data_IF_897211330922
#
_entry.id   IF_897211330922
#
_cell.length_a   1.000
_cell.length_b   1.000
_cell.length_c   1.000
_cell.angle_alpha   90.00
_cell.angle_beta   90.00
_cell.angle_gamma   90.00
#
_symmetry.space_group_name_H-M   'P 1'
#
loop_
_entity.id
_entity.type
_entity.pdbx_description
1 polymer ?
#
# COMPACT_ATOMS: atom_id res chain seq x y z
N UNK A 1 -5.83 1.85 7.73
CA UNK A 1 -5.26 3.11 8.05
C UNK A 1 -4.00 3.16 8.51
N UNK A 2 -3.04 3.99 8.19
CA UNK A 2 -1.49 3.98 8.78
C UNK A 2 -1.46 3.88 10.08
N UNK A 3 -0.49 2.90 10.65
CA UNK A 3 -0.79 3.06 12.20
C UNK A 3 -0.30 4.26 12.88
N UNK A 4 0.70 5.54 12.50
CA UNK A 4 0.97 6.33 13.62
C UNK A 4 0.66 7.81 12.41
N UNK A 5 0.28 7.91 11.25
CA UNK A 5 -0.20 9.21 10.67
C UNK A 5 -1.42 9.01 10.22
N UNK A 6 -2.04 10.43 9.76
CA UNK A 6 -4.00 10.48 9.18
C UNK A 6 -3.57 10.09 7.81
N UNK A 7 -2.95 9.05 7.46
CA UNK A 7 -2.82 8.42 6.00
C UNK A 7 -4.03 7.56 6.02
N UNK A 8 -4.63 7.47 5.22
CA UNK A 8 -5.90 6.39 4.42
C UNK A 8 -5.43 6.21 3.82
N UNK A 9 -5.50 4.38 3.70
CA UNK A 9 -5.40 3.55 1.78
C UNK A 9 -6.38 3.29 1.36
N UNK A 10 -6.59 3.37 0.24
CA UNK A 10 -8.33 2.84 -0.43
C UNK A 10 -7.64 1.79 -2.01
N UNK A 11 -7.85 0.57 -1.97
CA UNK A 11 -8.11 -0.05 -2.45
C UNK A 11 -9.49 -0.46 -3.26
N UNK A 12 -9.51 0.26 -4.78
CA UNK A 12 -10.25 0.33 -5.88
C UNK A 12 -10.53 -0.68 -6.72
N UNK A 13 -11.63 -0.80 -7.44
CA UNK A 13 -12.25 -1.18 -8.65
C UNK A 13 -11.41 -0.78 -9.43
N UNK A 14 -10.89 0.33 -9.92
CA UNK A 14 -9.86 0.71 -11.08
C UNK A 14 -8.53 0.11 -11.21
N UNK A 15 -8.23 -0.73 -10.04
CA UNK A 15 -6.97 -1.22 -10.20
C UNK A 15 -5.48 -0.81 -9.42
N UNK A 16 -6.36 0.31 -8.88
CA UNK A 16 -5.28 1.35 -8.10
C UNK A 16 -5.58 1.23 -6.43
N UNK A 17 -4.82 1.50 -5.76
CA UNK A 17 -4.63 2.26 -4.55
C UNK A 17 -4.34 3.67 -4.62
N UNK A 18 -5.30 4.31 -3.30
CA UNK A 18 -4.90 5.47 -3.73
C UNK A 18 -4.86 5.95 -1.54
N UNK A 19 -3.79 6.99 -1.60
CA UNK A 19 -3.75 7.05 -0.08
C UNK A 19 -3.77 8.66 0.23
N UNK A 20 -4.57 8.49 1.15
CA UNK A 20 -4.99 10.31 1.27
C UNK A 20 -4.59 10.63 2.86
N UNK A 21 -4.40 11.91 2.76
CA UNK A 21 -4.04 12.59 4.15
C UNK A 21 -4.99 13.72 4.08
N UNK A 22 -5.45 14.03 5.53
CA UNK A 22 -6.14 14.62 5.99
C UNK A 22 -5.17 16.35 5.91
N UNK A 23 -5.94 17.26 5.31
CA UNK A 23 -5.47 18.48 5.31
C UNK A 23 -6.09 19.24 6.67
N UNK A 24 -5.07 19.66 7.73
CA UNK A 24 -5.67 19.84 8.99
C UNK A 24 -6.52 21.74 8.90
N UNK A 25 -5.65 22.41 8.06
CA UNK A 25 -6.17 23.70 7.94
C UNK A 25 -7.48 23.74 7.13
N UNK A 26 -7.72 22.85 6.31
CA UNK A 26 -9.37 22.83 5.15
C UNK A 26 -9.85 21.95 6.10
N UNK A 27 -9.57 21.11 6.67
CA UNK A 27 -10.82 19.71 7.01
C UNK A 27 -10.45 18.67 6.04
N UNK A 28 -10.10 18.44 4.92
CA UNK A 28 -10.20 18.00 3.42
C UNK A 28 -9.51 16.70 3.23
N UNK A 29 -9.69 15.69 2.91
CA UNK A 29 -8.44 14.80 1.94
C UNK A 29 -8.12 14.70 1.14
N UNK A 30 -6.71 14.91 0.85
CA UNK A 30 -6.05 14.91 -0.08
C UNK A 30 -5.64 14.00 -0.83
N UNK A 31 -5.70 13.28 -2.20
CA UNK A 31 -4.94 12.36 -2.38
C UNK A 31 -3.22 12.73 -3.09
N UNK A 32 -2.74 11.83 -2.15
CA UNK A 32 -1.53 12.24 -1.98
C UNK A 32 -0.31 11.49 -3.05
N UNK A 33 -1.02 10.08 -3.13
CA UNK A 33 0.03 8.92 -4.15
C UNK A 33 -1.28 8.39 -4.70
N UNK A 34 -1.23 7.61 -5.85
CA UNK A 34 -1.56 6.66 -6.63
C UNK A 34 -0.94 5.82 -6.99
N UNK A 35 -1.65 4.55 -6.49
CA UNK A 35 -0.48 3.24 -6.86
C UNK A 35 -0.95 2.22 -7.87
N UNK A 36 -0.27 2.74 -8.92
CA UNK A 36 -0.76 1.48 -10.34
C UNK A 36 0.49 0.52 -10.39
N UNK A 37 -0.51 -1.00 -10.27
CA UNK A 37 0.95 -1.84 -10.68
C UNK A 37 -0.09 -2.65 -10.56
N UNK A 38 -1.32 -3.47 -10.04
CA UNK A 38 -2.34 -4.49 -9.96
C UNK A 38 -2.72 -4.50 -10.96
N UNK A 39 -3.42 -5.65 -12.23
CA UNK A 39 -3.82 -5.81 -13.51
C UNK A 39 -5.67 -5.50 -12.83
N UNK A 40 -6.19 -6.08 -11.69
CA UNK A 40 -7.71 -6.24 -11.55
C UNK A 40 -7.89 -5.08 -10.14
N UNK A 41 -8.87 -5.62 -9.94
CA UNK A 41 -9.40 -5.02 -8.45
C UNK A 41 -8.43 -5.31 -7.01
N UNK A 42 -8.22 -4.24 -6.66
CA UNK A 42 -7.36 -4.47 -5.29
C UNK A 42 -8.79 -4.73 -4.17
N UNK A 43 -8.26 -5.77 -3.74
CA UNK A 43 -9.89 -6.01 -2.51
C UNK A 43 -9.39 -5.76 -1.18
N UNK A 44 -8.14 -5.62 -1.00
CA UNK A 44 -7.39 -5.50 0.82
C UNK A 44 -6.45 -4.98 0.75
N UNK A 45 -5.78 -4.24 1.79
CA UNK A 45 -4.63 -3.64 1.94
C UNK A 45 -4.46 -3.62 3.69
N UNK A 46 -3.28 -3.74 3.83
CA UNK A 46 -2.15 -3.49 5.58
C UNK A 46 -1.52 -2.96 5.18
N UNK A 47 -0.76 -1.82 6.20
CA UNK A 47 0.05 -0.92 6.20
C UNK A 47 1.33 -2.22 7.71
N UNK A 48 2.09 -2.41 7.44
CA UNK A 48 3.45 -2.36 8.50
C UNK A 48 3.24 -1.72 9.91
N UNK A 49 3.69 -2.58 10.93
CA UNK A 49 4.09 -1.90 11.73
C UNK A 49 4.45 -0.21 11.74
N UNK A 50 5.32 0.02 11.06
CA UNK A 50 6.28 1.33 11.19
C UNK A 50 5.21 2.06 10.18
N UNK A 51 4.52 1.73 9.25
CA UNK A 51 3.74 2.18 8.63
C UNK A 51 4.64 2.70 6.77
N UNK A 52 5.76 2.29 6.99
CA UNK A 52 6.51 2.77 5.90
C UNK A 52 6.64 1.59 4.73
N UNK A 53 5.60 0.59 5.02
CA UNK A 53 5.46 -0.36 4.02
C UNK A 53 4.09 -1.00 3.89
N UNK A 54 2.80 -1.18 3.20
CA UNK A 54 2.13 -1.33 2.56
C UNK A 54 1.52 -2.44 1.73
N UNK A 55 0.77 -3.72 1.92
CA UNK A 55 0.46 -4.69 1.54
C UNK A 55 -0.88 -4.62 0.48
N UNK A 56 -0.81 -5.00 -0.45
CA UNK A 56 -1.86 -5.25 -1.43
C UNK A 56 -1.92 -6.04 -1.95
N UNK A 57 -3.37 -6.98 -2.09
CA UNK A 57 -3.73 -7.93 -2.52
C UNK A 57 -5.25 -7.94 -3.49
N UNK A 58 -5.18 -8.28 -4.17
CA UNK A 58 -6.35 -8.02 -5.82
C UNK A 58 -6.26 -9.73 -5.96
N UNK A 59 -7.54 -9.35 -7.02
CA UNK A 59 -8.31 -10.15 -7.92
C UNK A 59 -7.30 -11.06 -8.82
N UNK A 60 -6.13 -9.67 -9.10
CA UNK A 60 -4.72 -10.87 -10.28
C UNK A 60 -4.53 -11.82 -9.62
N UNK A 61 -4.66 -12.28 -8.47
CA UNK A 61 -3.82 -13.17 -8.03
C UNK A 61 -2.56 -12.87 -7.51
N UNK A 62 -2.26 -11.36 -7.09
CA UNK A 62 -0.93 -11.08 -6.51
C UNK A 62 -1.24 -9.99 -5.43
N UNK A 63 -0.47 -10.74 -4.34
CA UNK A 63 0.12 -9.91 -3.33
C UNK A 63 1.36 -8.72 -3.68
N UNK A 64 1.39 -7.36 -3.66
CA UNK A 64 2.32 -6.44 -3.45
C UNK A 64 2.80 -6.05 -2.39
N UNK A 65 4.28 -5.74 -1.95
CA UNK A 65 4.34 -5.27 -1.40
C UNK A 65 4.64 -3.19 -1.76
N UNK A 66 4.84 -2.40 -1.25
CA UNK A 66 4.91 -1.30 -1.18
C UNK A 66 5.94 -0.36 -0.50
N UNK A 67 6.86 0.10 -0.59
CA UNK A 67 7.59 0.89 0.29
C UNK A 67 7.89 2.43 0.40
N UNK A 68 7.64 2.99 1.28
CA UNK A 68 7.81 4.27 1.12
C UNK A 68 8.83 4.77 1.05
N UNK A 69 9.82 5.54 0.03
CA UNK A 69 10.61 6.42 0.04
C UNK A 69 10.63 7.90 0.79
N UNK A 70 11.20 8.52 1.41
CA UNK A 70 10.91 9.84 1.67
C UNK A 70 12.68 10.22 1.64
N UNK A 71 12.35 11.81 1.19
CA UNK A 71 13.49 12.36 0.91
C UNK A 71 14.43 12.15 2.00
N UNK A 72 14.49 12.14 3.24
CA UNK A 72 15.78 11.58 3.88
C UNK A 72 16.39 10.19 3.77
N UNK A 73 15.19 9.25 3.46
CA UNK A 73 15.97 7.73 2.62
C UNK A 73 16.45 7.57 1.69
N UNK A 74 16.67 8.47 0.82
CA UNK A 74 16.85 8.66 -1.07
C UNK A 74 18.44 9.23 -0.88
N UNK A 75 19.50 8.83 -0.85
CA UNK A 75 20.54 9.18 -0.71
C UNK A 75 20.95 9.56 -2.41
N UNK A 76 21.34 10.65 -2.82
CA UNK A 76 21.75 10.79 -4.42
C UNK A 76 20.47 10.95 -5.17
N UNK A 77 19.21 10.89 -4.56
CA UNK A 77 18.08 11.13 -5.87
C UNK A 77 17.48 12.24 -5.28
N UNK A 78 17.36 13.41 -6.15
CA UNK A 78 17.06 14.99 -5.86
C UNK A 78 15.65 14.56 -6.16
N UNK A 79 15.14 14.43 -4.67
CA UNK A 79 13.48 14.68 -4.28
C UNK A 79 13.29 15.96 -4.14
N UNK A 80 12.46 16.19 -5.53
CA UNK A 80 11.85 17.61 -5.91
C UNK A 80 10.40 17.89 -4.97
N UNK A 81 10.40 18.57 -3.74
CA UNK A 81 8.98 18.89 -3.58
C UNK A 81 8.78 17.80 -1.79
N UNK A 82 9.98 17.41 -1.60
CA UNK A 82 9.70 16.69 -0.14
C UNK A 82 8.63 16.05 -0.03
N UNK A 83 8.24 15.47 -1.13
CA UNK A 83 6.95 14.20 -1.00
C UNK A 83 7.63 12.90 -1.25
N UNK A 84 6.77 11.83 -0.43
CA UNK A 84 7.14 10.40 -0.17
C UNK A 84 6.88 10.26 -1.27
N UNK A 85 7.43 8.94 -2.12
CA UNK A 85 7.51 8.18 -3.17
C UNK A 85 7.03 6.95 -2.57
N UNK A 86 6.32 5.90 -3.35
CA UNK A 86 5.68 5.12 -3.02
C UNK A 86 5.76 4.06 -4.10
N UNK A 87 6.94 2.53 -3.79
CA UNK A 87 7.12 1.82 -4.75
C UNK A 87 7.05 0.50 -4.43
N UNK A 88 6.57 -0.19 -5.20
CA UNK A 88 6.37 -1.67 -5.39
C UNK A 88 7.83 -2.05 -5.07
N UNK A 89 7.91 -3.00 -4.23
CA UNK A 89 9.30 -3.48 -3.97
C UNK A 89 9.52 -5.14 -4.09
N UNK A 90 8.19 -5.72 -3.94
CA UNK A 90 8.11 -7.17 -4.16
C UNK A 90 6.71 -7.51 -4.75
N UNK A 91 6.69 -8.65 -5.50
CA UNK A 91 4.98 -8.69 -6.09
C UNK A 91 5.65 -10.43 -5.77
N UNK A 92 4.40 -11.19 -5.24
CA UNK A 92 4.20 -12.54 -4.56
C UNK A 92 3.31 -13.12 -5.14
N UNK A 93 3.13 -13.72 -6.49
CA UNK A 93 2.59 -14.48 -7.16
C UNK A 93 2.84 -15.89 -6.99
N UNK A 94 1.86 -17.06 -7.48
CA UNK A 94 1.91 -18.14 -7.54
C UNK A 94 1.67 -19.39 -6.48
N UNK A 95 1.30 -18.50 -5.45
CA UNK A 95 0.60 -19.80 -4.32
C UNK A 95 -0.96 -19.26 -4.26
N UNK A 96 -1.54 -18.37 -4.84
CA UNK A 96 -2.85 -18.94 -4.78
C UNK A 96 -3.22 -18.95 -6.54
N UNK A 97 -4.44 -19.72 -6.34
CA UNK A 97 -4.97 -20.15 -7.57
C UNK A 97 -6.70 -19.30 -7.94
N UNK A 98 -6.38 -18.43 -6.97
CA UNK A 98 -7.79 -17.63 -7.65
C UNK A 98 -7.73 -16.00 -6.49
N UNK A 99 -8.42 -15.38 -6.59
CA UNK A 99 -8.39 -14.02 -6.21
C UNK A 99 -7.87 -13.85 -4.76
N UNK A 100 -7.24 -12.71 -3.97
CA UNK A 100 -7.08 -13.20 -2.45
C UNK A 100 -7.61 -11.83 -2.12
N UNK A 101 -8.84 -12.11 -1.53
CA UNK A 101 -9.90 -10.75 -0.85
C UNK A 101 -9.58 -10.18 0.62
N UNK A 102 -8.24 -10.84 1.10
CA UNK A 102 -7.78 -10.16 2.45
C UNK A 102 -6.20 -10.05 2.29
N UNK A 103 -6.35 -8.86 2.95
CA UNK A 103 -4.47 -9.36 4.11
C UNK A 103 -4.53 -8.63 4.85
N UNK A 104 -4.02 -9.08 6.07
CA UNK A 104 -3.38 -8.87 7.28
C UNK A 104 -1.70 -8.73 7.50
N UNK A 105 -1.54 -8.11 8.24
CA UNK A 105 0.16 -7.80 8.84
C UNK A 105 -0.03 -8.04 9.96
N UNK A 106 1.16 -9.08 10.52
CA UNK A 106 1.21 -9.21 12.20
C UNK A 106 2.22 -8.21 12.34
N UNK A 107 1.68 -7.16 13.54
CA UNK A 107 2.70 -6.14 13.97
C UNK A 107 3.71 -6.99 14.85
N UNK A 108 3.65 -7.72 15.39
CA UNK A 108 4.03 -8.60 16.36
C UNK A 108 5.35 -9.44 15.83
N UNK A 109 5.11 -10.05 14.68
CA UNK A 109 5.96 -10.89 14.15
C UNK A 109 6.43 -10.64 12.10
N UNK A 110 5.90 -9.65 12.22
CA UNK A 110 6.19 -9.03 10.76
C UNK A 110 5.75 -10.13 9.63
N UNK A 111 5.04 -11.36 10.12
CA UNK A 111 4.65 -11.93 9.13
C UNK A 111 3.59 -11.41 8.96
N UNK A 112 2.68 -12.18 6.92
CA UNK A 112 1.55 -11.31 6.54
C UNK A 112 0.82 -12.62 6.29
N UNK A 113 -0.67 -12.63 6.63
CA UNK A 113 -1.17 -13.28 5.94
C UNK A 113 -2.56 -13.15 5.29
N UNK A 114 -2.84 -14.06 4.34
CA UNK A 114 -3.63 -13.86 3.04
C UNK A 114 -4.89 -14.57 2.97
N UNK A 115 -6.28 -13.97 2.88
CA UNK A 115 -7.31 -15.09 2.53
C UNK A 115 -7.72 -14.82 1.18
N UNK A 116 -7.77 -16.32 0.48
CA UNK A 116 -7.83 -16.54 -0.95
C UNK A 116 -9.11 -17.19 -1.02
N UNK A 117 -10.03 -17.29 -2.30
CA UNK A 117 -10.79 -18.02 -2.91
C UNK A 117 -10.75 -19.27 -3.23
N UNK A 118 -9.63 -20.07 -2.96
CA UNK A 118 -9.23 -21.71 -3.66
C UNK A 118 -9.34 -22.61 -2.26
#
# INVERSE_FOLDING_TARGET
WHPSSDILASGSYDNTVKLYKEDQLDNDWNCIATLVSHESTVWSLAFDKTGKRLATCSDDRTLKIWQEYTPDNQEGVAVSDRESVWKCVCTLSGYHTRCIYDVTWCHHTGLIATACGD
#
